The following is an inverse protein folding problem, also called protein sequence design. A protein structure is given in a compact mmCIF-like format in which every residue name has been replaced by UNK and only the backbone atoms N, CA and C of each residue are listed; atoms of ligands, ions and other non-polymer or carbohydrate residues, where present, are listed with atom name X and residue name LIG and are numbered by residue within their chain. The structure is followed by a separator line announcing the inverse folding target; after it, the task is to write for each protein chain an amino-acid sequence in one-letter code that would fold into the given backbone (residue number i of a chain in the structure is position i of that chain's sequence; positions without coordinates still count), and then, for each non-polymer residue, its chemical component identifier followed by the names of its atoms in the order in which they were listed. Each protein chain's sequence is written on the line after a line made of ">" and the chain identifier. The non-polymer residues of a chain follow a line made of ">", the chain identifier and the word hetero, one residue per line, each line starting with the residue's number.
data_IF_277678815922
#
_entry.id   IF_277678815922
#
_cell.length_a   1.000
_cell.length_b   1.000
_cell.length_c   1.000
_cell.angle_alpha   90.00
_cell.angle_beta   90.00
_cell.angle_gamma   90.00
#
_symmetry.space_group_name_H-M   'P 1'
#
loop_
_entity.id
_entity.type
_entity.pdbx_description
1 polymer ?
#
# COMPACT_ATOMS: atom_id res chain seq x y z
N UNK A 1 -0.63 -34.78 32.93
CA UNK A 1 -2.24 -34.58 32.11
C UNK A 1 -2.39 -33.79 30.56
N UNK A 2 -2.47 -34.80 29.80
CA UNK A 2 -2.46 -33.50 28.60
C UNK A 2 -3.60 -32.56 28.55
N UNK A 3 -3.40 -31.46 28.59
CA UNK A 3 -4.14 -30.59 28.55
C UNK A 3 -5.24 -30.27 27.29
N UNK A 4 -6.57 -30.39 27.53
CA UNK A 4 -7.17 -30.64 26.18
C UNK A 4 -7.68 -29.05 26.15
N UNK A 5 -7.27 -28.21 25.12
CA UNK A 5 -7.86 -26.55 24.74
C UNK A 5 -8.74 -26.69 23.46
N UNK A 6 -9.99 -26.24 24.35
CA UNK A 6 -10.98 -26.54 22.45
C UNK A 6 -10.93 -24.43 22.28
N UNK A 7 -10.51 -24.34 21.06
CA UNK A 7 -11.18 -22.90 20.76
C UNK A 7 -12.22 -22.51 19.37
N UNK A 8 -12.91 -22.00 19.91
CA UNK A 8 -13.95 -21.76 18.38
C UNK A 8 -13.66 -20.80 17.53
N UNK A 9 -12.29 -20.17 17.90
CA UNK A 9 -11.36 -19.00 16.44
C UNK A 9 -10.20 -19.45 17.53
N UNK A 10 -9.21 -19.68 16.59
CA UNK A 10 -7.52 -19.23 16.91
C UNK A 10 -7.19 -18.17 16.92
N UNK A 11 -7.39 -16.99 17.64
CA UNK A 11 -6.68 -16.10 17.72
C UNK A 11 -5.33 -15.86 18.82
N UNK A 12 -4.89 -14.67 18.86
CA UNK A 12 -4.02 -14.25 20.15
C UNK A 12 -4.16 -14.61 21.73
N UNK A 13 -5.34 -14.55 21.70
CA UNK A 13 -5.55 -15.44 23.19
C UNK A 13 -5.53 -16.94 23.33
N UNK A 14 -5.97 -17.41 21.81
CA UNK A 14 -5.01 -18.83 22.24
C UNK A 14 -4.19 -19.13 22.15
N UNK A 15 -2.64 -18.12 21.76
CA UNK A 15 -1.97 -18.62 22.03
C UNK A 15 -1.35 -18.04 23.28
N UNK A 16 -1.83 -16.92 23.53
CA UNK A 16 -1.65 -16.68 25.22
C UNK A 16 -1.94 -17.88 26.44
N UNK A 17 -2.98 -18.87 25.85
CA UNK A 17 -3.44 -19.96 26.37
C UNK A 17 -2.33 -21.14 26.14
N UNK A 18 -2.07 -21.41 24.97
CA UNK A 18 -1.00 -22.20 24.64
C UNK A 18 0.14 -21.50 25.45
N UNK A 19 0.64 -20.72 25.91
CA UNK A 19 1.83 -20.31 25.90
C UNK A 19 1.80 -20.47 28.07
N UNK A 20 0.72 -20.19 28.62
CA UNK A 20 0.69 -21.04 30.03
C UNK A 20 0.15 -22.26 30.09
N UNK A 21 0.47 -23.25 28.77
CA UNK A 21 -0.14 -24.51 28.91
C UNK A 21 0.97 -25.56 27.56
N UNK A 22 2.41 -25.16 27.73
CA UNK A 22 2.96 -26.06 26.62
C UNK A 22 2.80 -27.42 26.65
N UNK A 23 2.35 -27.81 25.35
CA UNK A 23 1.96 -29.18 25.00
C UNK A 23 1.05 -29.33 25.22
N UNK A 24 0.22 -28.53 25.39
CA UNK A 24 -1.72 -28.92 25.20
C UNK A 24 -1.94 -29.26 23.80
N UNK A 25 -2.81 -30.54 23.71
CA UNK A 25 -3.64 -30.68 22.56
C UNK A 25 -4.85 -29.61 22.16
N UNK A 26 -5.00 -29.55 20.68
CA UNK A 26 -5.91 -28.08 20.60
C UNK A 26 -6.75 -28.67 19.62
N UNK A 27 -8.18 -28.63 19.45
CA UNK A 27 -9.05 -28.66 18.71
C UNK A 27 -10.09 -26.76 18.33
N UNK A 28 -10.08 -26.76 17.33
CA UNK A 28 -10.98 -26.16 16.95
C UNK A 28 -12.26 -26.34 16.54
N UNK A 29 -13.24 -25.64 16.59
CA UNK A 29 -14.55 -25.82 16.53
C UNK A 29 -15.03 -24.81 15.90
N UNK A 30 -15.21 -24.72 14.68
CA UNK A 30 -15.92 -23.79 13.39
C UNK A 30 -17.00 -23.01 13.56
N UNK A 31 -18.08 -23.21 14.45
CA UNK A 31 -19.01 -23.44 15.12
C UNK A 31 -20.07 -22.41 15.90
N UNK A 32 -20.51 -21.22 15.86
CA UNK A 32 -21.42 -20.32 16.42
C UNK A 32 -22.57 -20.81 16.92
N UNK A 33 -22.65 -22.00 16.82
CA UNK A 33 -24.42 -22.69 17.38
C UNK A 33 -23.57 -23.58 18.84
N UNK A 34 -24.52 -22.56 19.88
CA UNK A 34 -24.31 -22.95 21.49
C UNK A 34 -24.42 -24.51 21.10
N UNK A 35 -25.59 -25.55 21.29
CA UNK A 35 -25.43 -26.68 21.48
C UNK A 35 -24.38 -27.33 20.60
N UNK A 36 -23.95 -27.17 19.21
CA UNK A 36 -22.70 -27.97 19.16
C UNK A 36 -21.23 -27.61 19.80
N UNK A 37 -20.99 -26.49 20.09
CA UNK A 37 -19.95 -25.83 21.14
C UNK A 37 -19.70 -26.91 22.13
N UNK A 38 -21.17 -26.88 22.65
CA UNK A 38 -21.76 -28.31 23.83
C UNK A 38 -21.06 -29.19 23.56
N UNK A 39 -21.76 -29.88 22.64
CA UNK A 39 -21.55 -31.63 21.89
C UNK A 39 -19.79 -31.43 22.06
N UNK A 40 -19.39 -30.41 21.14
CA UNK A 40 -17.68 -30.22 21.31
C UNK A 40 -17.07 -30.73 22.61
N UNK A 41 -17.64 -29.59 23.28
CA UNK A 41 -16.58 -29.59 24.98
C UNK A 41 -17.02 -31.16 25.71
N UNK A 42 -17.77 -31.60 25.49
CA UNK A 42 -17.82 -33.08 26.39
C UNK A 42 -17.33 -34.29 25.66
N UNK A 43 -17.46 -34.38 23.79
CA UNK A 43 -17.17 -35.49 23.37
C UNK A 43 -15.60 -35.57 23.09
N UNK A 44 -14.71 -34.18 23.39
CA UNK A 44 -13.28 -34.03 23.57
C UNK A 44 -13.08 -34.01 24.79
N UNK A 45 -13.76 -34.02 25.36
CA UNK A 45 -13.60 -33.75 27.60
C UNK A 45 -12.48 -33.06 27.67
N UNK A 46 -12.65 -31.84 27.07
CA UNK A 46 -11.59 -30.47 26.60
C UNK A 46 -11.88 -29.84 28.08
N UNK A 47 -10.49 -29.96 28.61
CA UNK A 47 -10.10 -29.39 30.08
C UNK A 47 -9.85 -27.43 30.28
N UNK A 48 -10.36 -27.31 29.06
CA UNK A 48 -9.75 -26.03 29.10
C UNK A 48 -10.36 -25.61 27.80
N UNK A 49 -11.52 -24.14 27.48
CA UNK A 49 -11.85 -23.63 26.38
C UNK A 49 -11.50 -21.97 26.17
N UNK A 50 -11.83 -22.09 24.97
CA UNK A 50 -11.08 -20.18 24.82
C UNK A 50 -12.33 -20.14 23.98
N UNK A 51 -13.81 -18.78 24.51
CA UNK A 51 -14.64 -18.18 23.71
C UNK A 51 -14.78 -17.00 23.95
N UNK A 52 -15.34 -16.53 23.28
CA UNK A 52 -16.58 -14.36 23.26
C UNK A 52 -17.34 -14.72 24.38
N UNK A 53 -17.31 -13.42 24.87
CA UNK A 53 -18.62 -13.58 26.01
C UNK A 53 -19.49 -13.76 25.37
N UNK A 54 -19.87 -13.35 24.38
CA UNK A 54 -21.00 -13.78 23.44
C UNK A 54 -21.36 -15.38 23.24
N UNK A 55 -20.31 -15.97 22.82
CA UNK A 55 -20.54 -17.44 22.79
C UNK A 55 -21.01 -18.33 24.42
N UNK A 56 -19.79 -17.62 24.95
CA UNK A 56 -20.34 -18.58 26.53
C UNK A 56 -21.64 -18.00 26.66
N UNK A 57 -22.30 -16.65 26.57
CA UNK A 57 -24.00 -16.33 27.07
C UNK A 57 -24.92 -17.36 25.96
N UNK A 58 -24.65 -17.47 25.18
CA UNK A 58 -25.38 -18.10 24.56
C UNK A 58 -25.24 -19.95 24.94
N UNK A 59 -23.70 -20.04 25.02
CA UNK A 59 -23.91 -21.65 26.18
C UNK A 59 -24.63 -21.80 27.38
N UNK A 60 -24.34 -21.24 27.77
CA UNK A 60 -25.43 -21.18 29.61
C UNK A 60 -27.10 -20.82 29.28
N UNK A 61 -27.27 -20.20 28.00
CA UNK A 61 -28.86 -20.33 27.80
C UNK A 61 -29.45 -21.06 27.07
N UNK A 62 -28.32 -22.02 26.89
CA UNK A 62 -28.59 -23.09 26.00
C UNK A 62 -29.63 -24.67 27.07
N UNK A 63 -31.02 -25.21 26.90
CA UNK A 63 -31.61 -25.78 27.74
C UNK A 63 -30.65 -26.76 27.91
N UNK A 64 -29.62 -27.74 27.22
CA UNK A 64 -29.08 -28.34 27.79
C UNK A 64 -27.67 -28.11 28.33
N UNK A 65 -27.15 -26.90 28.63
CA UNK A 65 -26.05 -26.93 29.37
C UNK A 65 -26.06 -26.93 31.04
N UNK A 66 -26.80 -27.31 31.86
CA UNK A 66 -26.86 -27.71 32.87
C UNK A 66 -26.77 -29.38 32.89
N UNK A 67 -27.18 -29.96 31.83
CA UNK A 67 -27.22 -31.68 31.64
C UNK A 67 -25.79 -32.25 30.75
N UNK A 68 -25.25 -31.18 30.80
CA UNK A 68 -24.07 -31.40 29.24
C UNK A 68 -23.28 -32.30 30.39
N UNK A 69 -21.90 -33.44 30.46
CA UNK A 69 -20.78 -34.17 30.84
C UNK A 69 -19.43 -32.74 30.88
N UNK A 70 -19.47 -31.94 31.51
CA UNK A 70 -18.68 -30.82 31.56
C UNK A 70 -17.49 -30.90 32.91
N UNK A 71 -17.54 -32.50 32.91
CA UNK A 71 -16.76 -32.50 34.59
C UNK A 71 -15.14 -32.83 34.39
N UNK A 72 -14.81 -32.49 32.69
CA UNK A 72 -13.32 -32.46 32.96
C UNK A 72 -13.45 -30.94 32.38
N UNK A 73 -14.02 -30.24 32.08
CA UNK A 73 -13.91 -28.97 32.19
C UNK A 73 -13.34 -28.19 33.11
N UNK A 74 -12.25 -27.69 33.51
CA UNK A 74 -11.24 -26.66 34.54
C UNK A 74 -11.53 -25.81 34.39
N UNK A 75 -11.06 -24.83 32.85
CA UNK A 75 -11.77 -23.46 32.59
C UNK A 75 -11.54 -22.76 31.37
N UNK A 76 -12.93 -21.86 31.36
CA UNK A 76 -12.99 -21.17 30.33
C UNK A 76 -12.82 -19.86 30.36
N UNK A 77 -11.84 -19.61 29.12
CA UNK A 77 -11.03 -18.64 29.07
C UNK A 77 -12.16 -17.49 28.06
N UNK A 78 -12.78 -16.07 28.28
CA UNK A 78 -13.18 -14.98 27.75
C UNK A 78 -12.44 -14.33 27.09
N UNK A 79 -12.45 -14.31 26.06
CA UNK A 79 -12.32 -12.82 25.03
C UNK A 79 -13.20 -11.89 24.62
N UNK A 80 -12.18 -10.66 24.20
CA UNK A 80 -13.20 -9.52 24.32
C UNK A 80 -14.07 -8.40 25.10
N UNK A 81 -14.66 -7.54 25.02
CA UNK A 81 -15.05 -6.82 26.32
C UNK A 81 -16.08 -7.31 26.67
N UNK A 82 -15.81 -7.86 28.37
CA UNK A 82 -17.15 -8.94 29.11
C UNK A 82 -18.35 -8.32 29.58
N UNK A 83 -19.59 -7.96 29.11
CA UNK A 83 -20.94 -8.61 29.84
C UNK A 83 -20.72 -9.57 31.16
N UNK A 84 -20.46 -8.53 31.92
CA UNK A 84 -19.95 -9.66 33.56
C UNK A 84 -20.92 -10.40 33.60
N UNK A 85 -20.30 -11.99 33.65
CA UNK A 85 -21.51 -12.97 33.67
C UNK A 85 -22.45 -12.65 35.14
N UNK A 86 -23.48 -12.34 35.03
CA UNK A 86 -24.82 -12.47 35.88
C UNK A 86 -25.46 -13.98 36.38
N UNK A 87 -25.44 -14.82 37.22
CA UNK A 87 -25.76 -16.08 37.03
C UNK A 87 -25.54 -16.48 38.29
N UNK A 88 -25.90 -18.03 39.23
CA UNK A 88 -24.98 -18.52 39.91
C UNK A 88 -23.46 -19.05 39.29
N UNK A 89 -22.49 -19.09 40.02
CA UNK A 89 -21.08 -19.48 39.70
C UNK A 89 -21.27 -21.24 38.88
N UNK A 90 -20.99 -20.79 37.39
CA UNK A 90 -20.31 -22.41 37.17
C UNK A 90 -19.59 -23.41 37.61
N UNK A 91 -19.55 -24.55 37.30
CA UNK A 91 -18.83 -25.55 37.72
C UNK A 91 -17.12 -25.75 37.57
N UNK A 92 -16.42 -24.66 36.69
CA UNK A 92 -15.29 -24.36 36.51
C UNK A 92 -14.91 -22.89 36.47
N UNK A 93 -13.24 -22.77 35.87
CA UNK A 93 -13.26 -21.27 36.35
C UNK A 93 -13.54 -20.83 35.17
N UNK A 94 -14.01 -19.04 35.34
CA UNK A 94 -14.00 -17.92 34.10
C UNK A 94 -13.27 -17.06 34.36
N UNK A 95 -11.92 -16.98 33.45
CA UNK A 95 -11.17 -16.31 33.47
C UNK A 95 -11.55 -14.90 32.20
N UNK A 96 -11.53 -14.16 32.32
CA UNK A 96 -11.38 -13.06 31.04
C UNK A 96 -9.94 -12.88 30.91
N UNK A 97 -9.21 -13.27 29.66
CA UNK A 97 -8.36 -12.74 29.12
C UNK A 97 -8.36 -11.51 28.56
N UNK A 98 -7.77 -10.47 29.78
CA UNK A 98 -6.96 -9.26 29.18
C UNK A 98 -5.91 -9.70 28.21
N UNK A 99 -6.06 -9.43 27.05
CA UNK A 99 -4.69 -9.78 25.89
C UNK A 99 -3.73 -8.03 26.61
N UNK A 100 -2.48 -8.67 27.02
CA UNK A 100 -2.18 -7.93 27.26
C UNK A 100 -1.52 -6.77 26.17
N UNK A 101 -1.74 -5.66 26.64
CA UNK A 101 -1.01 -4.67 25.26
C UNK A 101 -0.01 -4.59 24.91
N UNK A 102 0.66 -5.62 24.37
CA UNK A 102 2.17 -5.31 23.66
C UNK A 102 1.79 -3.82 22.61
N UNK A 103 3.00 -3.22 22.48
CA UNK A 103 2.92 -2.15 21.95
C UNK A 103 1.91 -1.21 20.84
N UNK A 104 2.60 -1.16 19.92
CA UNK A 104 2.40 -2.21 18.83
C UNK A 104 3.63 -2.87 18.17
N UNK A 105 3.80 -3.96 17.43
CA UNK A 105 4.64 -4.53 16.76
C UNK A 105 4.71 -3.92 15.08
N UNK A 106 5.48 -2.90 15.18
CA UNK A 106 5.48 -2.08 14.08
C UNK A 106 6.89 -2.00 14.35
N UNK A 107 8.08 -3.05 14.35
CA UNK A 107 9.00 -3.42 13.98
C UNK A 107 9.44 -3.45 12.49
N UNK A 108 9.82 -3.09 11.65
CA UNK A 108 10.73 -3.24 10.37
C UNK A 108 10.52 -4.77 10.35
N UNK A 109 10.95 -5.53 11.35
CA UNK A 109 11.58 -7.07 11.05
C UNK A 109 10.06 -7.78 10.94
N UNK A 110 9.44 -7.20 12.16
CA UNK A 110 7.39 -8.04 12.06
C UNK A 110 6.60 -7.70 10.82
N UNK A 111 6.44 -6.41 10.38
CA UNK A 111 5.87 -5.89 9.27
C UNK A 111 6.67 -6.65 8.03
N UNK A 112 7.81 -6.54 8.00
CA UNK A 112 8.14 -7.39 6.56
C UNK A 112 7.88 -8.83 6.67
N UNK A 113 8.32 -9.09 7.85
CA UNK A 113 8.16 -10.78 7.87
C UNK A 113 6.46 -11.25 7.89
N UNK A 114 5.82 -10.19 7.88
CA UNK A 114 3.96 -10.52 7.70
C UNK A 114 3.55 -10.32 6.07
N UNK A 115 4.72 -9.15 5.54
CA UNK A 115 4.23 -8.75 4.24
C UNK A 115 4.75 -9.85 3.34
N UNK A 116 5.78 -10.67 3.94
CA UNK A 116 6.36 -11.74 3.29
C UNK A 116 5.84 -12.99 3.56
N UNK A 117 4.84 -13.18 4.21
CA UNK A 117 3.70 -14.28 4.14
C UNK A 117 3.00 -13.91 3.63
N UNK A 118 1.82 -12.79 3.12
CA UNK A 118 1.09 -12.60 2.04
C UNK A 118 1.35 -12.71 0.64
N UNK A 119 2.97 -12.62 0.60
CA UNK A 119 3.49 -12.75 -0.85
C UNK A 119 4.16 -13.89 -1.08
N UNK A 120 4.26 -15.20 -0.26
CA UNK A 120 4.70 -16.35 -0.51
C UNK A 120 4.50 -16.99 -1.19
N UNK A 121 5.93 -17.46 -2.14
CA UNK A 121 5.53 -17.50 -3.69
C UNK A 121 5.78 -16.85 -4.87
N UNK A 122 6.31 -15.74 -4.48
CA UNK A 122 6.30 -14.83 -5.46
C UNK A 122 7.77 -14.56 -5.93
N UNK A 123 8.13 -14.90 -7.23
CA UNK A 123 9.64 -14.61 -7.52
C UNK A 123 10.05 -13.17 -7.73
N UNK A 124 10.77 -12.74 -6.85
CA UNK A 124 11.24 -11.15 -6.94
C UNK A 124 12.27 -10.84 -7.90
N UNK A 125 13.04 -12.63 -7.84
CA UNK A 125 14.06 -12.17 -9.39
C UNK A 125 13.73 -11.98 -10.46
N UNK A 126 12.41 -12.38 -10.88
CA UNK A 126 11.90 -12.01 -11.82
C UNK A 126 11.09 -10.92 -12.46
N UNK A 127 10.40 -10.63 -10.82
CA UNK A 127 9.89 -9.43 -10.86
C UNK A 127 10.87 -8.21 -11.04
N UNK A 128 12.16 -8.36 -10.52
CA UNK A 128 13.14 -7.12 -10.70
C UNK A 128 13.72 -7.20 -11.98
N UNK A 129 13.91 -8.41 -12.46
CA UNK A 129 13.96 -8.12 -13.87
C UNK A 129 12.66 -8.08 -15.00
N UNK A 130 11.86 -8.07 -14.65
CA UNK A 130 10.81 -7.12 -15.59
C UNK A 130 10.93 -5.43 -14.69
N UNK A 131 10.89 -5.38 -14.03
CA UNK A 131 11.01 -3.99 -13.54
C UNK A 131 11.74 -3.18 -14.07
N UNK A 132 13.54 -4.07 -14.54
CA UNK A 132 14.47 -3.42 -14.95
C UNK A 132 14.15 -3.12 -16.79
N UNK A 133 13.74 -4.27 -17.29
CA UNK A 133 13.18 -4.29 -18.76
C UNK A 133 12.58 -3.14 -19.00
N UNK A 134 11.37 -2.95 -18.54
CA UNK A 134 10.50 -2.31 -18.36
C UNK A 134 11.23 -0.53 -18.28
N UNK A 135 12.27 -0.48 -17.15
CA UNK A 135 12.51 0.79 -17.18
C UNK A 135 13.71 1.00 -18.25
N UNK A 136 14.78 0.08 -18.90
CA UNK A 136 15.56 0.33 -20.05
C UNK A 136 14.64 0.40 -21.05
N UNK A 137 13.72 0.24 -21.73
CA UNK A 137 12.36 -0.06 -22.93
C UNK A 137 11.77 1.50 -22.83
N UNK A 138 11.64 2.23 -21.66
CA UNK A 138 11.17 3.53 -21.21
C UNK A 138 12.03 4.31 -21.80
N UNK A 139 12.80 4.30 -21.42
CA UNK A 139 14.27 5.00 -21.73
C UNK A 139 14.50 5.20 -23.05
N UNK A 140 14.61 4.10 -23.63
CA UNK A 140 15.13 4.12 -25.47
C UNK A 140 13.86 4.49 -25.96
N UNK A 141 12.48 4.39 -25.67
CA UNK A 141 11.17 4.92 -26.07
C UNK A 141 11.08 6.51 -25.70
N UNK A 142 11.87 7.37 -24.97
CA UNK A 142 11.93 8.38 -24.32
C UNK A 142 12.88 9.44 -25.92
N UNK A 143 13.89 8.35 -25.65
CA UNK A 143 15.01 9.00 -26.93
C UNK A 143 14.75 8.69 -27.95
N UNK A 144 14.01 7.57 -28.21
CA UNK A 144 13.54 7.00 -30.01
C UNK A 144 11.87 8.29 -30.19
N UNK A 145 11.21 8.89 -28.71
CA UNK A 145 10.04 9.77 -28.86
C UNK A 145 11.38 10.96 -29.46
N UNK A 146 11.52 11.44 -28.86
CA UNK A 146 12.58 12.71 -29.50
C UNK A 146 12.87 12.53 -30.73
N UNK A 147 13.74 11.36 -31.51
CA UNK A 147 14.12 11.47 -32.62
C UNK A 147 13.02 11.58 -33.67
N UNK A 148 11.74 10.59 -33.53
CA UNK A 148 10.86 10.32 -34.21
C UNK A 148 9.72 11.98 -34.51
N UNK A 149 9.82 12.58 -33.59
CA UNK A 149 9.12 14.45 -33.80
C UNK A 149 9.89 15.27 -34.30
N UNK A 150 11.34 15.08 -34.36
CA UNK A 150 12.35 16.06 -35.09
C UNK A 150 13.64 16.50 -34.34
N UNK A 151 14.00 15.95 -32.94
CA UNK A 151 15.54 16.01 -32.36
C UNK A 151 16.38 14.91 -32.52
N UNK A 152 17.77 15.48 -33.42
CA UNK A 152 18.99 14.53 -33.11
C UNK A 152 18.35 13.64 -34.37
N UNK A 153 18.25 14.27 -35.58
CA UNK A 153 17.92 13.83 -37.08
C UNK A 153 19.17 13.54 -37.92
N UNK A 154 20.29 14.12 -37.41
CA UNK A 154 21.82 14.17 -38.32
C UNK A 154 22.44 13.03 -37.27
N UNK A 155 23.32 12.15 -37.60
CA UNK A 155 24.89 11.42 -36.66
C UNK A 155 25.67 13.41 -36.58
N UNK A 156 25.98 12.88 -35.28
CA UNK A 156 26.66 13.93 -34.60
C UNK A 156 25.48 15.25 -34.43
N UNK A 157 24.96 15.41 -34.48
CA UNK A 157 23.88 16.63 -34.23
C UNK A 157 23.86 17.39 -32.49
N UNK A 158 24.46 18.32 -32.51
CA UNK A 158 24.60 18.77 -30.95
C UNK A 158 23.56 20.05 -30.51
N UNK A 159 22.64 19.81 -30.17
CA UNK A 159 21.24 20.64 -29.74
C UNK A 159 21.25 21.27 -28.14
N UNK A 160 21.11 22.36 -28.06
CA UNK A 160 20.74 22.95 -26.60
C UNK A 160 19.36 22.48 -26.38
N UNK A 161 19.36 22.83 -24.71
CA UNK A 161 17.83 22.27 -24.42
C UNK A 161 16.25 22.87 -25.11
N UNK A 162 16.42 24.21 -26.07
CA UNK A 162 15.27 24.57 -25.95
C UNK A 162 15.67 24.72 -27.70
N UNK A 163 16.19 24.25 -28.59
CA UNK A 163 15.96 23.89 -29.94
C UNK A 163 15.44 22.50 -29.63
N UNK A 164 16.06 21.31 -28.78
CA UNK A 164 15.27 20.00 -28.76
C UNK A 164 13.64 20.38 -28.62
N UNK A 165 13.35 21.38 -27.69
CA UNK A 165 12.27 21.65 -27.24
C UNK A 165 11.14 22.10 -28.72
N UNK A 166 11.95 22.98 -29.20
CA UNK A 166 11.16 23.72 -30.51
C UNK A 166 11.18 22.68 -31.42
N UNK A 167 12.19 22.04 -31.58
CA UNK A 167 11.67 21.05 -32.75
C UNK A 167 10.85 19.71 -32.49
N UNK A 168 10.61 19.28 -31.31
CA UNK A 168 9.74 18.44 -30.97
C UNK A 168 8.55 19.10 -31.27
N UNK A 169 7.91 20.20 -31.23
CA UNK A 169 7.03 20.65 -31.00
C UNK A 169 5.87 20.97 -29.52
N UNK A 170 7.26 20.85 -28.07
CA UNK A 170 6.84 20.93 -27.41
C UNK A 170 6.11 21.64 -26.35
N UNK A 171 4.94 21.02 -26.21
CA UNK A 171 3.62 21.53 -25.18
C UNK A 171 4.23 22.53 -24.32
N UNK A 172 3.51 23.50 -24.15
CA UNK A 172 3.97 24.55 -22.49
C UNK A 172 4.46 23.77 -21.52
N UNK A 173 2.80 22.90 -21.06
CA UNK A 173 3.25 22.24 -20.16
C UNK A 173 3.90 20.98 -19.71
N UNK A 174 4.51 20.46 -21.08
CA UNK A 174 5.25 19.21 -20.89
C UNK A 174 7.04 19.59 -21.44
N UNK A 175 7.30 21.20 -21.54
CA UNK A 175 8.96 21.69 -21.57
C UNK A 175 9.78 21.09 -20.48
N UNK A 176 9.15 20.90 -18.97
CA UNK A 176 9.99 20.56 -18.05
C UNK A 176 10.27 19.24 -17.98
N UNK A 177 9.27 18.34 -18.07
CA UNK A 177 9.07 16.92 -18.12
C UNK A 177 10.27 16.93 -19.43
N UNK A 178 10.37 17.25 -20.27
CA UNK A 178 11.06 16.87 -21.51
C UNK A 178 12.57 17.46 -21.17
N UNK A 179 12.60 18.23 -20.61
CA UNK A 179 14.46 18.78 -19.74
C UNK A 179 14.68 17.95 -18.74
N UNK A 180 13.91 17.60 -17.79
CA UNK A 180 13.74 16.03 -16.98
C UNK A 180 14.52 15.33 -17.74
N UNK A 181 13.90 14.67 -18.95
CA UNK A 181 14.10 13.52 -19.98
C UNK A 181 15.80 14.10 -20.01
N UNK A 182 16.09 15.01 -20.77
CA UNK A 182 17.33 15.36 -21.85
C UNK A 182 18.09 15.12 -19.82
N UNK A 183 18.51 15.54 -19.16
CA UNK A 183 19.09 15.34 -17.84
C UNK A 183 19.47 13.62 -17.35
N UNK A 184 18.14 12.98 -17.50
CA UNK A 184 17.65 11.50 -17.22
C UNK A 184 18.33 10.90 -18.68
N UNK A 185 18.55 10.91 -19.60
CA UNK A 185 18.87 9.89 -20.93
C UNK A 185 20.34 10.30 -20.69
N UNK A 186 20.81 11.76 -20.43
CA UNK A 186 22.41 11.73 -20.05
C UNK A 186 23.16 11.17 -19.26
N UNK A 187 22.19 11.33 -17.91
CA UNK A 187 22.61 10.37 -16.92
C UNK A 187 23.05 8.87 -17.28
N UNK A 188 21.59 7.98 -17.80
CA UNK A 188 21.80 6.74 -18.59
C UNK A 188 22.92 6.62 -19.41
N UNK A 189 23.32 7.75 -20.05
CA UNK A 189 24.65 7.64 -21.20
C UNK A 189 23.79 7.70 -22.16
N UNK A 190 22.44 7.48 -22.02
CA UNK A 190 22.01 7.33 -24.00
C UNK A 190 22.11 8.96 -24.83
N UNK A 191 22.41 9.92 -23.85
CA UNK A 191 22.63 11.10 -24.47
C UNK A 191 24.34 11.46 -24.27
N UNK A 192 25.24 12.00 -24.74
CA UNK A 192 26.18 13.16 -24.13
C UNK A 192 25.83 14.73 -24.19
N UNK A 193 26.61 15.56 -22.79
CA UNK A 193 26.38 16.39 -22.64
C UNK A 193 27.68 17.29 -22.76
N UNK A 194 27.84 18.12 -23.69
CA UNK A 194 29.21 18.60 -23.49
C UNK A 194 28.43 20.61 -23.95
N UNK A 195 29.10 21.41 -22.58
CA UNK A 195 28.28 22.41 -22.45
C UNK A 195 27.02 23.11 -22.32
N UNK A 196 26.32 22.99 -22.98
CA UNK A 196 24.85 23.63 -23.04
C UNK A 196 23.93 22.62 -24.43
N UNK A 197 25.30 21.73 -24.94
CA UNK A 197 24.91 21.33 -26.01
C UNK A 197 24.32 19.77 -26.02
N UNK A 198 23.60 19.15 -25.92
CA UNK A 198 23.35 17.66 -25.92
C UNK A 198 23.36 17.03 -27.36
N UNK A 199 24.11 15.70 -27.09
CA UNK A 199 24.25 14.66 -28.70
C UNK A 199 23.53 13.40 -28.49
N UNK A 200 23.07 12.57 -28.90
CA UNK A 200 22.93 11.14 -29.60
C UNK A 200 24.41 10.14 -29.55
N UNK A 201 25.44 9.33 -29.08
CA UNK A 201 26.17 8.97 -28.79
C UNK A 201 26.34 8.00 -30.58
N UNK A 202 27.51 8.59 -31.09
CA UNK A 202 27.68 7.89 -32.27
C UNK A 202 27.41 6.49 -32.02
N UNK A 203 27.94 5.49 -31.67
CA UNK A 203 27.35 4.17 -30.99
C UNK A 203 26.06 3.43 -30.61
N UNK A 204 25.42 4.99 -30.46
CA UNK A 204 24.00 4.49 -30.23
C UNK A 204 23.08 5.05 -31.28
N UNK A 205 23.62 5.27 -32.67
CA UNK A 205 23.18 5.73 -33.86
C UNK A 205 23.06 4.41 -34.59
N UNK A 206 23.65 3.67 -34.77
CA UNK A 206 24.15 2.76 -35.64
C UNK A 206 22.90 1.41 -36.12
N UNK A 207 21.62 1.25 -34.95
CA UNK A 207 20.57 0.05 -35.41
C UNK A 207 19.52 0.43 -34.81
N UNK A 208 19.33 0.35 -32.96
CA UNK A 208 18.41 0.07 -32.53
C UNK A 208 18.04 1.06 -31.42
N UNK A 209 17.12 1.98 -31.52
CA UNK A 209 17.10 2.83 -30.71
C UNK A 209 15.81 2.80 -30.32
N UNK A 210 14.56 1.79 -31.17
CA UNK A 210 13.24 1.66 -30.52
C UNK A 210 13.71 0.44 -29.79
N UNK A 211 12.73 -0.10 -28.71
CA UNK A 211 12.86 -0.92 -27.46
C UNK A 211 12.64 -2.11 -28.37
N UNK A 212 12.95 -3.42 -27.59
CA UNK A 212 12.46 -4.66 -27.80
C UNK A 212 11.20 -5.13 -26.27
N UNK A 213 10.09 -4.07 -27.02
CA UNK A 213 8.85 -4.75 -26.37
C UNK A 213 8.63 -6.35 -26.31
N UNK A 214 9.21 -7.10 -26.91
CA UNK A 214 8.72 -8.47 -27.12
C UNK A 214 9.54 -9.36 -26.27
N UNK A 215 10.96 -8.88 -25.68
CA UNK A 215 11.70 -9.27 -24.51
C UNK A 215 11.05 -8.82 -23.16
N UNK A 216 10.62 -7.62 -23.06
CA UNK A 216 9.67 -7.26 -22.06
C UNK A 216 8.92 -7.96 -21.61
N UNK A 217 7.94 -7.90 -22.76
CA UNK A 217 6.66 -8.88 -22.38
C UNK A 217 6.78 -10.51 -22.06
N UNK A 218 8.42 -11.46 -22.72
CA UNK A 218 8.62 -12.10 -21.98
C UNK A 218 8.91 -12.01 -20.84
N UNK A 219 10.15 -11.27 -20.17
CA UNK A 219 9.91 -11.20 -18.62
C UNK A 219 9.03 -10.70 -17.91
N UNK A 220 7.99 -10.30 -18.47
CA UNK A 220 6.90 -9.84 -17.28
C UNK A 220 5.91 -10.39 -17.55
N UNK A 221 5.71 -11.36 -17.90
CA UNK A 221 5.05 -12.82 -18.51
C UNK A 221 5.76 -13.75 -17.18
N UNK A 222 7.18 -13.86 -16.96
CA UNK A 222 7.69 -14.67 -16.66
C UNK A 222 7.31 -14.46 -14.65
N UNK A 223 7.66 -12.79 -14.57
CA UNK A 223 7.25 -12.57 -13.35
C UNK A 223 5.95 -12.98 -12.70
N UNK A 224 5.02 -13.79 -13.55
CA UNK A 224 3.62 -14.38 -12.95
C UNK A 224 2.68 -12.87 -13.19
N UNK A 225 3.20 -11.81 -13.55
CA UNK A 225 1.82 -10.78 -13.43
C UNK A 225 1.26 -10.59 -14.95
N UNK A 226 0.06 -9.87 -14.50
CA UNK A 226 -1.01 -9.45 -15.81
C UNK A 226 -0.31 -8.19 -16.73
N UNK A 227 -0.42 -8.50 -17.83
CA UNK A 227 0.16 -7.58 -18.85
C UNK A 227 -0.30 -6.73 -19.47
N UNK A 228 -0.93 -5.85 -18.03
CA UNK A 228 -2.27 -4.77 -18.17
C UNK A 228 -0.64 -2.97 -18.12
N UNK A 229 -0.25 -3.04 -17.28
CA UNK A 229 1.04 -1.92 -16.56
C UNK A 229 1.77 -1.60 -18.43
N UNK A 230 2.51 -3.14 -18.47
CA UNK A 230 3.23 -3.12 -19.88
C UNK A 230 2.43 -2.89 -20.90
N UNK A 231 1.35 -3.47 -21.50
CA UNK A 231 0.41 -2.66 -22.66
C UNK A 231 0.37 -0.99 -22.69
N UNK A 232 -0.30 -0.51 -21.15
CA UNK A 232 -0.20 0.80 -20.70
C UNK A 232 1.25 1.77 -21.22
N UNK A 233 2.24 1.26 -20.32
CA UNK A 233 3.69 1.62 -21.47
C UNK A 233 4.00 1.56 -22.50
N UNK A 234 3.90 0.75 -23.30
CA UNK A 234 4.18 0.73 -24.56
C UNK A 234 2.90 1.63 -25.58
N UNK A 235 1.86 1.53 -24.87
CA UNK A 235 0.80 2.26 -25.59
C UNK A 235 1.13 3.53 -25.41
N UNK A 236 1.96 4.14 -24.50
CA UNK A 236 1.90 5.42 -23.94
C UNK A 236 3.60 5.60 -24.80
N UNK A 237 4.16 4.68 -24.69
CA UNK A 237 5.47 4.66 -25.91
C UNK A 237 5.14 4.95 -27.26
N UNK A 238 4.16 4.21 -27.73
CA UNK A 238 3.73 4.26 -28.62
C UNK A 238 3.41 5.59 -29.34
N UNK A 239 2.60 6.56 -28.80
CA UNK A 239 1.87 8.05 -28.63
C UNK A 239 2.64 8.91 -28.16
N UNK A 240 4.68 8.89 -27.77
CA UNK A 240 4.77 9.92 -27.54
C UNK A 240 5.14 11.40 -28.44
N UNK A 241 4.61 11.13 -29.53
CA UNK A 241 4.77 12.02 -30.55
C UNK A 241 3.34 12.79 -29.87
N UNK A 242 2.42 12.62 -29.63
CA UNK A 242 0.93 13.08 -29.68
C UNK A 242 1.34 13.53 -28.01
N UNK A 243 1.67 13.00 -27.30
CA UNK A 243 1.61 13.55 -26.00
C UNK A 243 2.74 14.74 -25.40
N UNK A 244 3.83 14.79 -26.57
CA UNK A 244 4.81 15.76 -26.55
C UNK A 244 4.53 16.64 -27.17
N UNK A 245 3.75 16.63 -28.12
CA UNK A 245 3.15 18.23 -28.58
C UNK A 245 1.65 18.35 -28.51
N UNK A 246 0.87 17.35 -27.23
CA UNK A 246 -0.33 18.39 -26.52
C UNK A 246 -1.72 17.79 -27.76
N UNK A 247 -1.40 16.75 -28.63
CA UNK A 247 -2.85 16.44 -29.34
C UNK A 247 -3.15 15.22 -28.66
N UNK A 248 -2.52 14.73 -27.79
CA UNK A 248 -3.15 13.61 -27.07
C UNK A 248 -3.15 13.97 -25.01
N UNK A 249 -3.71 12.71 -24.36
CA UNK A 249 -3.59 13.50 -22.89
C UNK A 249 -3.12 11.89 -22.04
N UNK A 250 -2.54 11.62 -21.46
CA UNK A 250 -1.82 10.58 -20.64
C UNK A 250 -2.83 10.17 -20.19
N UNK A 251 -4.06 10.60 -19.33
CA UNK A 251 -5.13 9.84 -18.79
C UNK A 251 -5.82 9.69 -19.39
N UNK A 252 -6.22 9.53 -20.82
CA UNK A 252 -6.91 9.05 -21.75
C UNK A 252 -6.52 7.89 -22.08
N UNK A 253 -5.41 7.47 -22.28
CA UNK A 253 -4.44 6.27 -22.38
C UNK A 253 -4.64 5.35 -21.06
N UNK A 254 -5.31 6.28 -19.92
CA UNK A 254 -4.42 5.37 -18.77
C UNK A 254 -6.30 4.90 -18.28
N UNK A 255 -7.45 5.57 -18.80
CA UNK A 255 -8.57 5.42 -18.71
C UNK A 255 -9.13 5.22 -20.11
N UNK A 256 -8.84 4.29 -20.43
CA UNK A 256 -9.65 4.14 -22.31
C UNK A 256 -11.13 4.48 -22.15
N UNK A 257 -12.06 5.25 -22.68
CA UNK A 257 -13.11 4.82 -22.39
C UNK A 257 -13.89 5.09 -21.18
N UNK A 258 -13.10 5.78 -20.58
CA UNK A 258 -13.19 5.58 -19.06
C UNK A 258 -13.31 4.69 -17.79
N UNK A 259 -12.56 3.45 -19.05
CA UNK A 259 -12.21 2.11 -17.97
C UNK A 259 -11.24 2.22 -17.01
N UNK A 260 -11.69 1.38 -15.84
CA UNK A 260 -10.33 1.35 -14.48
C UNK A 260 -9.48 0.66 -14.74
N UNK A 261 -9.88 -0.64 -15.09
CA UNK A 261 -9.02 -2.27 -15.27
C UNK A 261 -8.00 -2.26 -15.47
N UNK A 262 -7.52 -0.77 -16.45
CA UNK A 262 -5.95 -0.74 -17.31
C UNK A 262 -5.27 -0.09 -15.63
N UNK A 263 -5.77 1.34 -15.48
CA UNK A 263 -5.30 1.42 -14.30
C UNK A 263 -5.43 1.09 -12.82
N UNK A 264 -6.59 -0.05 -12.38
CA UNK A 264 -5.95 -0.82 -11.75
C UNK A 264 -4.87 -1.91 -11.07
N UNK A 265 -4.68 -2.32 -12.84
CA UNK A 265 -3.67 -2.77 -12.83
C UNK A 265 -2.01 -2.38 -12.65
N UNK A 266 -2.05 -1.01 -13.46
CA UNK A 266 -0.79 -0.19 -13.58
C UNK A 266 -0.73 -0.21 -11.72
N UNK A 267 -1.62 -0.10 -11.08
CA UNK A 267 -1.26 0.33 -9.71
C UNK A 267 -1.08 -0.80 -8.42
N UNK A 268 -1.39 -2.35 -9.29
CA UNK A 268 -1.21 -3.57 -8.39
C UNK A 268 -0.28 -4.46 -9.22
N UNK A 269 0.23 -5.00 -10.30
CA UNK A 269 0.65 -5.89 -10.81
C UNK A 269 2.15 -5.73 -10.21
N UNK A 270 3.11 -5.12 -10.31
CA UNK A 270 3.86 -4.83 -9.79
C UNK A 270 4.45 -5.54 -8.80
N UNK A 271 5.93 -6.32 -8.66
CA UNK A 271 5.79 -7.07 -7.28
C UNK A 271 6.36 -5.84 -6.03
N UNK A 272 6.99 -4.41 -6.91
CA UNK A 272 7.23 -3.22 -5.99
C UNK A 272 5.93 -2.92 -5.35
N UNK A 273 4.63 -2.93 -5.89
CA UNK A 273 3.50 -2.36 -5.63
C UNK A 273 2.81 -3.26 -4.61
N UNK A 274 2.90 -4.25 -5.05
CA UNK A 274 2.05 -6.00 -4.15
C UNK A 274 3.02 -5.96 -2.92
N UNK A 275 4.79 -5.45 -2.84
CA UNK A 275 5.03 -5.38 -1.65
C UNK A 275 4.43 -4.49 -0.46
N UNK A 276 4.35 -3.01 -1.36
CA UNK A 276 4.26 -2.15 -0.88
C UNK A 276 2.17 -1.62 -0.04
N UNK A 277 1.30 -2.28 -1.14
CA UNK A 277 0.15 -2.99 -0.03
C UNK A 277 0.26 -3.79 0.78
N UNK A 278 0.82 -5.14 0.68
CA UNK A 278 0.75 -6.36 1.73
C UNK A 278 1.98 -5.50 2.75
N UNK A 279 2.49 -4.96 3.09
CA UNK A 279 3.11 -4.02 4.10
C UNK A 279 2.19 -2.74 4.62
N UNK A 280 1.79 -1.84 3.98
CA UNK A 280 0.25 -1.36 4.66
C UNK A 280 -0.65 -2.00 4.66
N UNK A 281 -1.02 -2.58 4.49
CA UNK A 281 -2.23 -3.94 4.74
C UNK A 281 -1.44 -4.13 6.35
N UNK A 282 0.14 -4.79 6.66
CA UNK A 282 0.21 -5.22 7.51
C UNK A 282 0.10 -4.31 8.62
N UNK A 283 0.69 -3.32 8.41
CA UNK A 283 0.68 -2.27 9.02
C UNK A 283 -0.59 -1.96 10.09
N UNK A 284 -1.74 -1.37 9.23
CA UNK A 284 -2.74 -1.27 9.59
C UNK A 284 -3.82 -2.75 10.70
N UNK A 285 -3.37 -3.86 9.93
CA UNK A 285 -3.76 -4.94 10.97
C UNK A 285 -3.21 -5.03 12.09
N UNK A 286 -2.12 -4.78 12.21
CA UNK A 286 -0.94 -5.00 12.94
C UNK A 286 -1.42 -3.75 14.32
N UNK A 287 -2.11 -2.85 13.91
CA UNK A 287 -2.75 -1.71 15.22
C UNK A 287 -4.59 -2.09 14.86
N UNK A 288 -5.34 -3.07 14.44
CA UNK A 288 -6.40 -3.31 14.58
C UNK A 288 -6.17 -4.07 15.73
N UNK A 289 -5.24 -5.39 15.83
CA UNK A 289 -5.20 -6.12 16.70
C UNK A 289 -4.73 -5.82 18.05
N UNK A 290 -4.61 -4.29 18.48
CA UNK A 290 -4.11 -3.74 19.36
C UNK A 290 -5.26 -3.24 20.38
N UNK A 291 -6.50 -2.17 19.29
CA UNK A 291 -7.66 -1.73 19.60
C UNK A 291 -8.56 -2.66 20.74
N UNK A 292 -8.11 -4.02 20.64
CA UNK A 292 -8.58 -4.82 21.97
C UNK A 292 -9.97 -5.16 21.90
N UNK A 293 -10.74 -4.76 20.31
CA UNK A 293 -12.60 -4.63 20.19
C UNK A 293 -12.93 -3.45 20.81
N UNK A 294 -12.32 -2.09 20.51
CA UNK A 294 -12.64 -1.18 20.37
C UNK A 294 -12.66 -0.76 19.23
N UNK A 295 -13.50 -0.27 18.28
CA UNK A 295 -13.59 0.28 17.12
C UNK A 295 -12.25 1.45 16.64
N UNK A 296 -11.59 0.81 15.39
CA UNK A 296 -10.22 1.75 14.81
C UNK A 296 -11.37 2.31 13.66
N UNK A 297 -10.80 3.89 13.68
CA UNK A 297 -11.36 4.60 12.89
C UNK A 297 -9.56 4.45 11.66
N UNK A 298 -10.99 4.52 10.24
CA UNK A 298 -9.38 4.84 9.57
C UNK A 298 -9.89 5.63 8.34
N UNK A 299 -8.74 6.50 7.96
CA UNK A 299 -9.10 7.78 6.77
C UNK A 299 -7.97 6.92 6.11
N UNK A 300 -8.44 6.79 4.60
CA UNK A 300 -8.22 6.41 3.79
C UNK A 300 -7.71 7.98 3.00
N UNK A 301 -6.87 8.77 2.39
CA UNK A 301 -7.13 9.78 1.56
C UNK A 301 -6.50 9.80 0.07
N UNK A 302 -6.87 9.55 -1.14
CA UNK A 302 -6.36 9.39 -2.51
C UNK A 302 -6.36 7.91 -2.44
N UNK A 303 -7.06 7.48 -2.22
CA UNK A 303 -7.16 5.56 -2.25
C UNK A 303 -7.88 5.68 -3.94
N UNK A 304 -8.21 5.97 -4.39
CA UNK A 304 -8.05 6.02 -6.05
C UNK A 304 -8.47 4.45 -6.69
N UNK A 305 -7.64 3.65 -7.15
CA UNK A 305 -8.42 2.58 -8.02
C UNK A 305 -8.70 1.70 -6.75
N UNK A 306 -8.51 1.79 -5.50
CA UNK A 306 -8.48 1.02 -4.16
C UNK A 306 -7.63 -0.10 -4.27
N UNK A 307 -6.74 0.55 -4.30
CA UNK A 307 -5.04 -0.81 -4.71
C UNK A 307 -4.85 -0.96 -3.70
N UNK A 308 -4.68 -0.06 -2.73
CA UNK A 308 -4.51 -0.48 -0.77
C UNK A 308 -5.63 -0.87 -0.46
N UNK A 309 -6.76 -0.34 -0.13
CA UNK A 309 -7.93 -0.77 -0.06
C UNK A 309 -8.74 -1.99 0.05
N UNK A 310 -8.27 -2.82 -1.40
CA UNK A 310 -7.88 -4.07 -1.79
C UNK A 310 -7.54 -5.00 -0.82
N UNK A 311 -6.13 -4.80 -0.01
CA UNK A 311 -5.38 -5.48 0.85
C UNK A 311 -5.54 -5.14 1.94
N UNK A 312 -6.35 -3.65 2.54
CA UNK A 312 -6.32 -3.96 3.72
C UNK A 312 -7.97 -4.68 4.44
N UNK A 313 -8.88 -4.23 3.37
CA UNK A 313 -10.06 -4.36 4.14
C UNK A 313 -10.05 -5.85 4.68
N UNK A 314 -9.29 -7.00 3.96
CA UNK A 314 -9.57 -8.74 4.09
C UNK A 314 -8.93 -8.45 5.60
N UNK A 315 -7.85 -8.13 5.79
CA UNK A 315 -7.04 -8.02 6.83
C UNK A 315 -7.91 -7.58 8.44
N UNK A 316 -8.43 -7.11 7.97
CA UNK A 316 -9.20 -6.17 8.95
C UNK A 316 -10.79 -6.97 9.41
N UNK A 317 -11.08 -8.30 8.70
CA UNK A 317 -12.17 -8.91 8.76
C UNK A 317 -12.31 -9.53 10.32
N UNK A 318 -13.40 -9.15 10.82
CA UNK A 318 -13.46 -9.48 12.43
C UNK A 318 -13.42 -8.40 13.48
N UNK A 319 -12.49 -7.71 13.05
CA UNK A 319 -12.45 -6.31 14.01
C UNK A 319 -13.82 -5.25 13.80
N UNK A 320 -13.78 -4.40 14.69
CA UNK A 320 -14.74 -3.53 15.07
C UNK A 320 -13.99 -1.86 14.00
N UNK A 321 -14.49 -1.52 12.83
CA UNK A 321 -13.61 -0.54 11.75
C UNK A 321 -14.80 0.34 11.40
N UNK A 322 -14.68 2.05 11.52
CA UNK A 322 -15.03 2.80 10.49
C UNK A 322 -14.41 2.95 10.13
N UNK A 323 -14.30 2.25 8.33
CA UNK A 323 -12.97 2.89 7.88
C UNK A 323 -13.84 3.88 6.02
N UNK A 324 -13.54 5.09 6.52
CA UNK A 324 -13.16 6.18 5.50
C UNK A 324 -12.76 5.91 4.74
N UNK A 325 -13.15 5.50 2.97
CA UNK A 325 -12.33 5.61 1.66
C UNK A 325 -12.47 7.05 1.51
N UNK A 326 -11.33 7.80 0.91
CA UNK A 326 -11.69 8.98 0.50
C UNK A 326 -10.49 9.47 -1.06
N UNK A 327 -11.65 10.01 -1.90
CA UNK A 327 -10.21 10.54 -2.83
C UNK A 327 -10.69 12.21 -3.11
N UNK A 328 -10.18 12.81 -4.31
CA UNK A 328 -10.67 14.21 -4.61
C UNK A 328 -12.06 13.92 -5.64
N UNK A 329 -11.89 12.63 -6.55
CA UNK A 329 -12.53 12.47 -7.56
C UNK A 329 -13.66 11.40 -7.27
N UNK A 330 -14.84 12.27 -7.24
CA UNK A 330 -15.98 11.72 -7.04
C UNK A 330 -15.92 10.00 -7.79
N UNK A 331 -15.56 10.06 -9.18
CA UNK A 331 -15.37 8.73 -9.94
C UNK A 331 -15.08 7.00 -8.61
N UNK A 332 -13.56 7.77 -8.24
CA UNK A 332 -13.03 6.69 -7.40
C UNK A 332 -13.79 6.33 -6.13
N UNK A 333 -14.81 7.06 -5.62
CA UNK A 333 -15.69 6.84 -4.71
C UNK A 333 -16.70 6.08 -4.81
N UNK A 334 -16.91 6.19 -5.77
CA UNK A 334 -18.21 6.06 -6.59
C UNK A 334 -17.73 4.04 -6.93
N UNK A 335 -16.52 3.87 -7.46
CA UNK A 335 -16.19 2.66 -8.33
C UNK A 335 -15.69 1.69 -7.09
N UNK A 336 -14.96 2.43 -5.70
CA UNK A 336 -14.64 1.44 -5.23
C UNK A 336 -16.13 1.05 -4.22
N UNK A 337 -16.82 1.62 -3.36
CA UNK A 337 -18.43 1.30 -3.33
C UNK A 337 -19.08 0.59 -4.02
N UNK A 338 -18.62 0.40 -5.30
CA UNK A 338 -19.37 -0.85 -5.78
C UNK A 338 -18.51 -1.91 -5.79
N UNK A 339 -17.36 -2.15 -5.36
CA UNK A 339 -16.50 -3.28 -5.45
C UNK A 339 -16.68 -3.62 -4.33
N UNK A 340 -17.13 -2.71 -3.08
CA UNK A 340 -16.44 -2.85 -1.41
C UNK A 340 -18.40 -2.60 -0.80
N UNK A 341 -19.19 -3.28 -0.92
CA UNK A 341 -20.49 -2.78 -0.84
C UNK A 341 -20.76 -2.60 0.54
N UNK A 342 -21.15 -1.30 0.87
CA UNK A 342 -20.79 -0.97 2.17
C UNK A 342 -19.92 -0.34 2.98
N UNK A 343 -18.78 0.09 2.44
CA UNK A 343 -17.55 1.21 2.72
C UNK A 343 -18.40 2.19 2.86
N UNK A 344 -17.56 2.99 3.71
CA UNK A 344 -18.00 4.52 3.79
C UNK A 344 -17.11 5.03 3.11
N UNK A 345 -17.81 6.05 2.11
CA UNK A 345 -17.14 7.12 0.94
C UNK A 345 -17.03 8.34 1.55
N UNK A 346 -16.27 9.32 0.84
CA UNK A 346 -16.26 10.71 1.25
C UNK A 346 -15.09 11.37 0.06
N UNK A 347 -15.40 12.84 0.34
CA UNK A 347 -14.38 13.15 -0.54
C UNK A 347 -13.17 14.35 0.18
N UNK A 348 -11.96 13.93 -0.28
CA UNK A 348 -11.02 14.64 0.36
C UNK A 348 -9.99 14.98 -0.31
N UNK A 349 -9.49 16.17 -0.45
CA UNK A 349 -8.19 16.86 -1.49
C UNK A 349 -7.09 17.29 -0.56
N UNK A 350 -6.14 16.51 -0.95
CA UNK A 350 -4.64 16.42 -0.12
C UNK A 350 -4.00 18.03 -0.21
N UNK A 351 -4.83 18.88 -1.30
CA UNK A 351 -3.76 20.38 -1.61
C UNK A 351 -4.44 21.25 -0.40
N UNK A 352 -5.67 20.62 0.25
CA UNK A 352 -6.05 21.63 1.65
C UNK A 352 -6.45 21.37 2.25
N UNK A 353 -6.30 22.27 3.68
CA UNK A 353 -6.89 21.72 5.39
C UNK A 353 -7.65 21.15 5.39
N UNK A 354 -7.53 20.14 6.37
CA UNK A 354 -8.59 18.81 6.98
C UNK A 354 -9.84 20.05 7.35
N UNK A 355 -8.98 20.53 8.15
CA UNK A 355 -10.17 21.72 8.87
C UNK A 355 -11.42 22.64 7.84
N UNK A 356 -10.97 22.75 6.99
CA UNK A 356 -11.63 23.38 5.85
C UNK A 356 -12.87 22.48 4.76
N UNK A 357 -12.32 21.18 4.95
CA UNK A 357 -12.92 20.31 4.48
C UNK A 357 -14.10 19.32 5.51
N UNK A 358 -13.82 20.15 7.08
CA UNK A 358 -14.86 19.16 7.75
C UNK A 358 -14.66 18.28 8.57
N UNK A 359 -13.10 17.80 8.61
CA UNK A 359 -12.38 16.88 9.29
C UNK A 359 -11.96 17.09 10.64
N UNK A 360 -12.37 17.10 11.55
CA UNK A 360 -12.37 17.40 13.07
C UNK A 360 -10.56 16.57 13.18
N UNK A 361 -10.26 17.62 13.76
CA UNK A 361 -8.47 16.96 14.39
C UNK A 361 -8.48 16.02 15.33
N UNK A 362 -7.73 15.50 15.32
CA UNK A 362 -7.06 14.17 16.13
C UNK A 362 -8.48 13.06 16.30
N UNK A 363 -9.10 12.97 15.17
CA UNK A 363 -10.00 12.31 15.13
C UNK A 363 -10.34 10.74 14.48
N UNK A 364 -8.97 10.57 14.15
CA UNK A 364 -8.60 8.76 13.61
C UNK A 364 -7.56 8.39 14.05
N UNK A 365 -7.40 7.14 14.40
CA UNK A 365 -6.51 6.17 14.69
C UNK A 365 -5.45 5.65 13.75
N UNK A 366 -5.93 5.58 12.72
CA UNK A 366 -5.28 5.67 10.95
C UNK A 366 -5.59 6.39 10.18
N UNK A 367 -4.14 6.83 9.72
CA UNK A 367 -4.79 7.48 8.37
C UNK A 367 -3.76 6.93 6.79
N UNK A 368 -4.19 6.49 6.07
CA UNK A 368 -3.72 5.87 4.86
C UNK A 368 -3.20 6.39 3.95
N UNK A 369 -2.65 6.88 3.42
CA UNK A 369 -1.85 7.67 1.95
C UNK A 369 -1.28 6.82 1.16
N UNK A 370 -1.54 6.07 0.14
CA UNK A 370 -1.38 5.52 -0.52
C UNK A 370 -0.91 5.95 -2.26
N UNK A 371 0.51 6.28 -2.33
CA UNK A 371 0.84 6.96 -4.16
C UNK A 371 -0.25 8.26 -4.03
N UNK A 372 -0.23 9.06 -3.08
CA UNK A 372 -1.05 10.09 -3.76
C UNK A 372 -0.16 11.71 -3.06
N UNK A 373 1.13 11.45 -1.80
CA UNK A 373 1.67 12.08 -1.72
C UNK A 373 2.42 12.92 -2.61
N UNK A 374 2.75 11.81 -3.36
CA UNK A 374 3.47 12.32 -4.76
C UNK A 374 2.58 13.46 -5.86
N UNK A 375 1.53 13.35 -6.01
CA UNK A 375 0.50 13.85 -6.47
C UNK A 375 0.36 15.35 -6.01
N UNK A 376 0.28 15.59 -4.44
CA UNK A 376 0.02 16.86 -4.14
C UNK A 376 1.48 18.16 -4.55
N UNK A 377 0.64 19.21 -4.49
CA UNK A 377 1.87 20.63 -4.66
C UNK A 377 2.84 20.59 -3.05
N UNK A 378 2.61 20.39 -2.42
CA UNK A 378 3.05 20.67 -1.40
C UNK A 378 3.10 19.59 -0.25
N UNK A 379 3.78 18.57 -0.65
CA UNK A 379 3.85 17.74 0.58
C UNK A 379 3.87 17.71 1.69
N UNK A 380 5.08 18.67 2.59
CA UNK A 380 4.86 19.24 3.66
C UNK A 380 3.74 19.35 4.07
N UNK A 381 3.20 20.70 3.56
CA UNK A 381 1.57 21.24 4.00
C UNK A 381 0.74 19.83 4.35
N UNK A 382 0.88 19.10 3.23
CA UNK A 382 0.13 17.83 3.29
C UNK A 382 0.25 16.92 4.02
N UNK A 383 1.31 16.91 4.76
CA UNK A 383 1.66 16.06 5.43
C UNK A 383 1.24 16.68 6.94
N UNK A 384 1.29 17.96 7.22
CA UNK A 384 1.12 18.72 8.71
C UNK A 384 -0.76 18.20 8.38
N UNK A 385 -1.33 18.24 7.56
CA UNK A 385 -2.63 18.59 7.87
C UNK A 385 -3.25 16.90 7.75
N UNK A 386 -2.36 15.88 7.34
CA UNK A 386 -2.40 14.49 7.76
C UNK A 386 -2.63 14.20 9.39
N UNK A 387 -1.16 14.71 9.52
CA UNK A 387 -0.65 14.69 11.21
C UNK A 387 -1.61 15.08 12.20
N UNK A 388 -2.50 16.73 11.47
CA UNK A 388 -3.59 17.02 12.63
C UNK A 388 -4.76 16.29 12.77
N UNK A 389 -4.63 15.31 11.85
CA UNK A 389 -6.15 13.86 11.70
C UNK A 389 -5.25 13.04 12.97
N UNK A 390 -4.50 12.94 13.24
CA UNK A 390 -4.07 11.65 13.98
C UNK A 390 -4.31 12.07 15.72
N UNK A 391 -5.19 10.87 16.33
CA UNK A 391 -5.52 11.02 17.37
C UNK A 391 -3.65 10.80 18.09
N UNK A 392 -3.76 10.94 19.66
CA UNK A 392 -2.13 11.48 20.40
C UNK A 392 -1.19 9.71 20.33
N UNK A 393 -2.04 8.70 20.05
CA UNK A 393 -1.70 7.29 19.69
C UNK A 393 -1.72 6.93 18.45
N UNK A 394 -2.09 7.42 17.50
CA UNK A 394 -2.31 7.29 15.99
C UNK A 394 -1.62 7.07 15.06
N UNK A 395 -1.77 6.77 14.16
CA UNK A 395 -0.49 6.40 13.20
C UNK A 395 -0.82 6.66 11.39
N UNK A 396 0.17 7.33 11.12
CA UNK A 396 -0.10 8.04 9.38
C UNK A 396 0.70 6.79 8.88
N UNK A 397 0.40 5.80 7.49
CA UNK A 397 0.79 4.94 7.30
C UNK A 397 0.92 5.37 5.74
N UNK A 398 2.23 5.64 5.09
CA UNK A 398 2.01 5.47 3.84
C UNK A 398 2.94 4.73 2.98
N UNK A 399 2.63 4.73 1.72
CA UNK A 399 3.64 4.31 0.88
C UNK A 399 3.92 4.96 -0.47
N UNK A 400 5.15 5.45 -1.23
CA UNK A 400 5.68 6.27 -1.84
C UNK A 400 6.34 5.93 -2.80
N UNK A 401 6.88 6.41 -4.26
CA UNK A 401 8.43 6.34 -4.76
C UNK A 401 9.51 6.69 -4.41
N UNK A 402 10.07 6.54 -4.14
CA UNK A 402 11.91 7.58 -3.71
C UNK A 402 12.62 7.42 -4.66
N UNK A 403 12.60 7.10 -5.89
CA UNK A 403 13.31 7.63 -6.90
C UNK A 403 12.42 7.86 -8.30
N UNK A 404 13.29 7.93 -9.44
CA UNK A 404 12.68 8.42 -10.97
C UNK A 404 12.01 6.69 -11.87
N UNK A 405 10.90 6.37 -11.91
CA UNK A 405 10.51 5.49 -12.76
C UNK A 405 10.38 5.87 -14.15
N UNK A 406 11.76 5.50 -15.07
CA UNK A 406 11.82 5.53 -16.30
C UNK A 406 10.18 5.45 -17.19
N UNK A 407 9.42 4.53 -16.75
CA UNK A 407 8.09 4.12 -17.47
C UNK A 407 6.83 5.17 -16.91
N UNK A 408 6.98 5.76 -15.58
CA UNK A 408 6.51 6.70 -15.56
C UNK A 408 6.47 7.78 -16.15
N UNK A 409 7.81 8.54 -16.29
CA UNK A 409 8.24 9.49 -17.17
C UNK A 409 7.91 9.39 -18.61
N UNK A 410 8.16 8.35 -19.13
CA UNK A 410 7.36 8.29 -20.44
C UNK A 410 5.58 7.70 -20.77
N UNK A 411 5.42 8.00 -19.97
CA UNK A 411 3.68 7.82 -19.52
C UNK A 411 3.11 8.54 -18.73
N UNK A 412 2.67 8.33 -17.42
CA UNK A 412 1.32 8.89 -16.29
C UNK A 412 2.26 10.22 -15.90
N UNK A 413 3.70 11.14 -16.44
CA UNK A 413 4.36 11.97 -16.14
C UNK A 413 3.83 13.27 -16.77
N UNK A 414 3.41 12.90 -17.81
CA UNK A 414 2.53 13.79 -19.04
C UNK A 414 1.03 14.12 -18.36
N UNK A 415 0.63 13.66 -17.30
CA UNK A 415 -0.47 14.14 -16.58
C UNK A 415 -0.23 14.69 -14.94
N UNK A 416 0.94 14.77 -14.43
CA UNK A 416 1.23 15.27 -13.39
C UNK A 416 1.54 17.09 -13.40
N UNK A 417 0.90 16.97 -11.76
CA UNK A 417 1.28 18.55 -11.71
C UNK A 417 2.39 18.99 -11.64
N UNK A 418 3.13 20.30 -11.92
CA UNK A 418 4.13 20.60 -11.15
C UNK A 418 4.16 21.08 -9.41
N UNK A 419 5.10 20.35 -8.99
CA UNK A 419 5.47 20.51 -7.15
C UNK A 419 5.46 22.12 -7.27
N UNK A 420 5.33 22.39 -5.48
CA UNK A 420 5.76 23.55 -5.46
C UNK A 420 6.64 23.52 -4.09
N UNK A 421 6.92 22.01 -3.84
CA UNK A 421 7.85 21.94 -2.88
C UNK A 421 9.32 21.52 -3.36
N UNK A 422 10.40 20.92 -2.67
CA UNK A 422 11.39 20.21 -2.78
C UNK A 422 11.54 19.92 -4.34
N UNK A 423 10.82 18.87 -4.28
CA UNK A 423 11.16 18.46 -5.95
C UNK A 423 10.97 19.46 -7.19
N UNK A 424 10.80 20.62 -7.00
CA UNK A 424 11.09 21.79 -7.91
C UNK A 424 12.50 22.25 -7.91
N UNK A 425 12.82 22.08 -6.79
CA UNK A 425 14.48 22.86 -6.38
C UNK A 425 15.80 21.43 -6.95
N UNK A 426 14.64 20.17 -6.33
CA UNK A 426 15.73 19.38 -7.13
C UNK A 426 15.52 18.91 -8.46
N UNK A 427 14.46 19.37 -9.19
CA UNK A 427 13.74 19.01 -10.26
C UNK A 427 13.49 17.71 -10.85
N UNK A 428 12.66 16.88 -9.33
CA UNK A 428 12.91 15.66 -9.59
C UNK A 428 11.07 15.34 -9.75
N UNK A 429 10.82 14.12 -10.07
CA UNK A 429 9.17 13.80 -10.18
C UNK A 429 8.68 13.54 -8.48
N UNK A 430 9.34 12.62 -8.05
CA UNK A 430 9.47 12.40 -6.71
C UNK A 430 10.57 12.66 -5.53
N UNK A 431 9.59 12.50 -3.93
CA UNK A 431 11.02 12.78 -3.16
C UNK A 431 11.61 11.84 -2.95
N UNK A 432 12.72 11.77 -2.45
CA UNK A 432 14.15 10.72 -2.37
C UNK A 432 13.76 10.41 -1.15
N UNK A 433 14.36 9.34 -0.37
CA UNK A 433 14.22 8.45 0.22
C UNK A 433 14.52 9.54 1.85
N UNK A 434 15.74 9.70 1.97
CA UNK A 434 16.18 11.28 2.82
C UNK A 434 15.17 12.41 3.03
N UNK A 435 14.75 12.89 2.13
CA UNK A 435 13.75 13.80 1.58
C UNK A 435 12.38 14.00 2.42
N UNK A 436 11.36 12.31 2.30
CA UNK A 436 11.00 11.56 3.08
C UNK A 436 10.52 11.36 4.44
N UNK A 437 11.99 11.05 5.10
CA UNK A 437 12.31 11.03 6.38
C UNK A 437 12.13 12.51 7.43
N UNK A 438 13.13 13.41 6.01
CA UNK A 438 12.71 14.98 7.19
C UNK A 438 11.44 15.53 6.71
N UNK A 439 10.41 15.31 5.60
CA UNK A 439 9.51 15.98 5.54
C UNK A 439 8.63 15.18 6.72
N UNK A 440 8.64 14.32 7.17
CA UNK A 440 7.98 13.45 8.17
C UNK A 440 8.72 13.84 9.37
N UNK A 441 9.06 14.15 9.45
CA UNK A 441 9.86 14.93 10.70
C UNK A 441 9.53 16.19 11.17
N UNK A 442 9.40 17.12 9.62
CA UNK A 442 8.85 18.04 9.45
C UNK A 442 7.66 18.42 10.09
N UNK A 443 7.11 17.52 9.64
CA UNK A 443 5.36 17.61 10.00
C UNK A 443 5.27 17.10 11.45
N UNK A 444 6.08 17.00 12.42
CA UNK A 444 6.24 16.38 13.84
C UNK A 444 5.56 14.85 13.96
N UNK A 445 6.21 13.90 12.92
CA UNK A 445 6.06 12.94 13.01
C UNK A 445 7.32 11.91 13.30
N UNK A 446 7.35 10.90 13.90
CA UNK A 446 8.88 10.14 14.31
C UNK A 446 8.37 8.55 13.33
N UNK A 447 9.38 8.31 11.67
CA UNK A 447 9.13 7.06 11.38
C UNK A 447 9.74 5.93 12.72
N UNK A 448 8.41 5.15 12.26
CA UNK A 448 9.11 3.90 13.30
C UNK A 448 9.05 2.42 12.18
N UNK A 449 8.42 2.64 11.30
CA UNK A 449 8.34 1.26 10.02
C UNK A 449 8.99 2.37 9.06
N UNK A 450 10.13 1.75 8.27
CA UNK A 450 10.85 1.71 6.89
C UNK A 450 11.05 1.16 6.16
N UNK A 451 9.99 0.34 5.18
CA UNK A 451 10.48 -0.50 4.75
C UNK A 451 10.64 -0.33 3.05
N UNK A 452 11.10 -1.62 2.17
CA UNK A 452 12.14 -2.44 2.52
C UNK A 452 12.84 -2.80 3.46
N UNK A 453 13.44 -3.11 3.84
CA UNK A 453 14.92 -3.12 4.52
C UNK A 453 15.73 -2.93 3.26
N UNK A 454 17.07 -1.79 3.84
CA UNK A 454 18.20 -1.60 2.65
C UNK A 454 18.63 -3.48 1.88
N UNK A 455 18.90 -4.24 2.37
CA UNK A 455 19.11 -5.55 2.02
C UNK A 455 18.39 -6.39 1.66
N UNK A 456 16.77 -5.88 0.97
CA UNK A 456 15.79 -6.67 0.44
C UNK A 456 15.62 -6.34 -0.94
N UNK A 457 15.29 -7.76 -1.49
CA UNK A 457 16.06 -7.55 -3.19
C UNK A 457 14.62 -6.74 -3.54
N UNK A 458 13.81 -5.95 -3.18
CA UNK A 458 12.92 -5.25 -3.70
C UNK A 458 13.43 -3.97 -3.35
N UNK A 459 14.80 -3.07 -2.39
CA UNK A 459 15.00 -2.17 -1.83
C UNK A 459 15.33 -1.50 -3.42
N UNK A 460 16.30 -1.85 -3.82
CA UNK A 460 16.55 -0.46 -5.26
C UNK A 460 15.49 -0.70 -6.32
N UNK A 461 14.55 -1.18 -6.46
CA UNK A 461 13.26 -0.77 -6.96
C UNK A 461 12.78 1.01 -6.55
N UNK A 462 12.82 1.16 -5.37
CA UNK A 462 13.36 2.45 -4.89
C UNK A 462 11.42 2.82 -4.48
N UNK A 463 10.74 2.21 -4.00
CA UNK A 463 9.53 1.93 -3.37
C UNK A 463 9.46 2.15 -1.98
N UNK A 464 8.78 3.13 -0.95
CA UNK A 464 8.61 2.72 0.34
C UNK A 464 7.65 2.53 0.98
N UNK A 465 7.42 2.10 2.14
CA UNK A 465 6.29 1.67 3.11
C UNK A 465 6.62 2.43 4.45
N UNK A 466 5.77 4.00 5.04
CA UNK A 466 6.31 4.48 6.27
C UNK A 466 5.00 4.51 6.89
N UNK A 467 5.69 3.76 8.23
CA UNK A 467 4.50 4.20 9.22
C UNK A 467 5.28 4.94 10.26
N UNK A 468 4.74 6.10 10.65
CA UNK A 468 4.76 7.56 11.48
C UNK A 468 4.02 7.80 12.58
N UNK A 469 4.41 8.31 13.93
CA UNK A 469 3.27 8.32 14.81
C UNK A 469 3.77 9.81 15.26
N UNK A 470 2.62 10.61 16.05
CA UNK A 470 2.98 12.30 16.43
C UNK A 470 4.10 11.71 17.36
N UNK A 471 5.41 12.88 17.07
CA UNK A 471 6.56 12.69 18.25
C UNK A 471 6.03 13.21 19.53
N UNK A 472 6.44 12.41 20.43
CA UNK A 472 6.49 12.32 22.02
C UNK A 472 6.51 14.23 22.29
N UNK A 473 5.65 14.86 22.73
CA UNK A 473 6.35 16.28 23.11
C UNK A 473 7.19 16.55 24.41
N UNK A 474 8.38 16.41 24.83
CA UNK A 474 8.75 16.08 25.47
C UNK A 474 9.01 17.58 26.37
#
# INVERSE_FOLDING_TARGET
>A
MTILVIAASPDAACDDVLARHPGADVHRLDVAAAGKLLVGLERLRATHAVLTGAQFDALRKHPAFDLADLDALDTVYLVGDPATPSGAAPRFAVEVLSTPAATPDLSNGAVANDAERLLAGTDYAAGIAAAEALSHAALRSMLDGLVRVGAFQRSGEALIANEVLERVNAHATQRNLLRRWLRVLTAEGLLRREGDTYRVPAESVAGEMAPDWSQVEHLWRAAGDTTQTLRFARDASAELPALIDGRTQAVHLLFPEGDTRLARAVYRESVAARYQHAAVATCVAQIARRRGGQRLRVLEVGGGTGATTDRVLPLLDGYDVDYLFTDVSRFFTQQVAQHHPGLRTGLYDIDRSAEDQGHVPSSFDVVVAGGVLNAARDTDASLRWLASLLADDGWLVISEPTREEYWVMASQAFMLAEPDDERAASQSTFLSHAQWLDALRGAGLEPVVDLPHPDHPLSPLGHRVFAARPAVRT
#
